data_IF_522762979897
#
_entry.id   IF_522762979897
#
_cell.length_a   1.000
_cell.length_b   1.000
_cell.length_c   1.000
_cell.angle_alpha   90.00
_cell.angle_beta   90.00
_cell.angle_gamma   90.00
#
_symmetry.space_group_name_H-M   'P 1'
#
loop_
_entity.id
_entity.type
_entity.pdbx_description
1 polymer ?
#
# COMPACT_ATOMS: atom_id res chain seq x y z
N UNK A 1 5.37 -12.34 18.10
CA UNK A 1 4.66 -13.80 18.05
C UNK A 1 4.57 -13.94 16.38
N UNK A 2 5.19 -15.46 16.35
CA UNK A 2 5.18 -16.15 14.79
C UNK A 2 3.90 -15.79 14.51
N UNK A 3 2.84 -15.70 13.43
CA UNK A 3 2.05 -16.21 12.47
C UNK A 3 2.23 -17.00 11.10
N UNK A 4 2.92 -18.51 11.26
CA UNK A 4 3.29 -18.92 10.30
C UNK A 4 2.60 -19.62 9.42
N UNK A 5 2.51 -19.15 7.98
CA UNK A 5 1.54 -19.66 6.68
C UNK A 5 -0.04 -18.94 6.64
N UNK A 6 0.19 -18.10 7.13
CA UNK A 6 -1.08 -17.29 6.56
C UNK A 6 -1.68 -17.39 5.63
N UNK A 7 -0.90 -17.49 4.28
CA UNK A 7 -1.73 -17.86 3.06
C UNK A 7 -2.48 -19.46 2.71
N UNK A 8 -2.26 -20.62 3.67
CA UNK A 8 -2.29 -21.65 3.75
C UNK A 8 -3.69 -22.40 4.17
N UNK A 9 -5.08 -22.22 3.84
CA UNK A 9 -6.10 -22.70 4.43
C UNK A 9 -7.10 -21.89 5.11
N UNK A 10 -6.39 -20.81 5.06
CA UNK A 10 -7.39 -19.62 6.09
C UNK A 10 -8.52 -18.67 4.98
N UNK A 11 -9.66 -18.38 5.18
CA UNK A 11 -10.22 -17.45 4.45
C UNK A 11 -9.48 -15.96 3.96
N UNK A 12 -9.25 -15.66 3.12
CA UNK A 12 -8.51 -14.41 3.06
C UNK A 12 -9.03 -12.61 3.77
N UNK A 13 -10.45 -12.92 3.98
CA UNK A 13 -11.11 -12.29 4.35
C UNK A 13 -11.03 -12.33 5.76
N UNK A 14 -10.99 -13.41 6.68
CA UNK A 14 -10.93 -13.72 8.04
C UNK A 14 -9.24 -13.33 8.10
N UNK A 15 -8.41 -13.83 7.40
CA UNK A 15 -6.97 -13.12 7.47
C UNK A 15 -7.11 -11.94 7.94
N UNK A 16 -7.26 -11.04 7.13
CA UNK A 16 -7.36 -9.46 6.83
C UNK A 16 -7.87 -9.06 7.90
N UNK A 17 -8.75 -9.62 8.96
CA UNK A 17 -9.72 -8.92 9.46
C UNK A 17 -8.81 -9.23 10.73
N UNK A 18 -8.18 -10.32 10.98
CA UNK A 18 -7.57 -10.43 12.19
C UNK A 18 -6.23 -9.75 11.85
N UNK A 19 -5.34 -9.53 11.06
CA UNK A 19 -4.67 -9.31 10.79
C UNK A 19 -4.81 -7.07 11.53
N UNK A 20 -6.10 -6.87 10.83
CA UNK A 20 -6.61 -5.46 11.48
C UNK A 20 -7.03 -5.48 12.94
N UNK A 21 -7.33 -6.04 13.32
CA UNK A 21 -7.52 -6.16 14.78
C UNK A 21 -6.63 -6.56 15.67
N UNK A 22 -5.58 -7.29 15.25
CA UNK A 22 -4.37 -7.31 15.83
C UNK A 22 -3.62 -6.12 15.99
N UNK A 23 -3.13 -5.57 15.11
CA UNK A 23 -2.76 -4.40 15.19
C UNK A 23 -3.74 -3.33 15.19
N UNK A 24 -4.75 -2.92 15.82
CA UNK A 24 -5.46 -1.85 16.06
C UNK A 24 -5.26 -2.25 17.86
N UNK A 25 -4.85 -3.44 18.20
CA UNK A 25 -4.68 -3.48 20.18
C UNK A 25 -6.02 -3.69 20.32
N UNK A 26 -7.44 -3.63 20.13
CA UNK A 26 -8.37 -3.55 20.78
C UNK A 26 -9.27 -4.74 20.60
N UNK A 27 -9.87 -5.50 21.40
CA UNK A 27 -10.59 -6.85 21.14
C UNK A 27 -12.10 -5.84 20.33
N UNK A 28 -12.88 -6.73 20.14
CA UNK A 28 -14.45 -6.61 19.50
C UNK A 28 -15.33 -6.37 21.10
N UNK A 29 -15.80 -5.00 20.98
CA UNK A 29 -16.73 -5.44 22.14
C UNK A 29 -17.56 -6.15 22.35
N UNK A 30 -17.76 -6.63 23.17
CA UNK A 30 -18.74 -7.81 23.71
C UNK A 30 -19.70 -7.64 24.89
N UNK A 31 -21.10 -7.93 24.88
CA UNK A 31 -22.16 -7.48 25.88
C UNK A 31 -21.99 -8.61 26.87
N UNK A 32 -21.87 -8.08 28.08
CA UNK A 32 -21.87 -9.06 29.23
C UNK A 32 -22.92 -9.51 29.82
N UNK A 33 -23.30 -10.95 30.27
CA UNK A 33 -24.22 -11.66 30.43
C UNK A 33 -25.17 -11.55 31.32
N UNK A 34 -24.76 -10.42 32.25
CA UNK A 34 -25.63 -9.81 33.43
C UNK A 34 -26.08 -7.75 32.66
N UNK A 35 -25.83 -7.71 31.69
CA UNK A 35 -25.96 -6.52 30.95
C UNK A 35 -24.84 -5.58 31.31
N UNK A 36 -24.96 -4.94 30.40
CA UNK A 36 -23.21 -3.88 30.03
C UNK A 36 -22.37 -4.35 28.98
N UNK A 37 -21.29 -4.20 29.36
CA UNK A 37 -20.03 -3.98 28.60
C UNK A 37 -19.14 -5.04 29.09
N UNK A 38 -18.48 -5.90 28.45
CA UNK A 38 -17.02 -6.58 28.95
C UNK A 38 -16.22 -5.82 29.14
N UNK A 39 -14.87 -5.60 29.53
CA UNK A 39 -13.89 -5.06 29.27
C UNK A 39 -13.12 -5.04 28.47
N UNK A 40 -13.10 -4.00 28.02
CA UNK A 40 -12.21 -3.91 26.16
C UNK A 40 -10.61 -4.62 26.32
N UNK A 41 -10.27 -5.68 25.87
CA UNK A 41 -9.04 -6.41 25.94
C UNK A 41 -8.50 -5.35 25.16
N UNK A 42 -6.85 -4.70 25.50
CA UNK A 42 -6.29 -4.29 25.06
C UNK A 42 -4.76 -4.46 24.80
N UNK A 43 -3.93 -4.35 23.77
CA UNK A 43 -2.99 -5.28 23.49
C UNK A 43 -1.66 -4.55 22.67
N UNK A 44 -0.73 -4.32 22.74
CA UNK A 44 0.84 -3.95 22.03
C UNK A 44 1.27 -4.81 21.79
N UNK A 45 1.78 -5.27 20.21
CA UNK A 45 2.31 -6.34 19.67
C UNK A 45 2.87 -6.27 18.52
N UNK A 46 4.15 -6.70 18.23
CA UNK A 46 4.56 -7.01 17.37
C UNK A 46 4.43 -8.80 16.79
N UNK A 47 4.03 -8.64 15.59
CA UNK A 47 3.72 -9.66 14.89
C UNK A 47 4.62 -9.96 13.15
N UNK A 48 4.99 -10.86 13.48
CA UNK A 48 6.19 -11.49 12.21
C UNK A 48 5.27 -12.89 11.27
N UNK A 49 5.10 -12.48 10.29
CA UNK A 49 4.46 -13.50 9.48
C UNK A 49 5.00 -13.95 8.12
N UNK A 50 5.00 -14.95 8.08
CA UNK A 50 5.87 -15.67 6.56
C UNK A 50 4.93 -16.17 5.99
N UNK A 51 5.61 -15.74 4.60
CA UNK A 51 4.54 -16.81 3.60
C UNK A 51 4.69 -15.94 2.05
N UNK A 52 4.82 -16.99 1.29
CA UNK A 52 5.25 -17.14 -0.48
C UNK A 52 4.55 -15.92 -0.84
N UNK A 53 3.55 -15.89 -0.81
CA UNK A 53 2.28 -14.37 -1.19
C UNK A 53 2.37 -13.18 -0.06
N UNK A 54 2.48 -12.03 -0.58
CA UNK A 54 2.00 -10.58 0.44
C UNK A 54 0.98 -11.18 0.91
N UNK A 55 0.22 -9.76 1.49
CA UNK A 55 -1.24 -10.15 2.49
C UNK A 55 -1.71 -9.02 1.20
N UNK A 56 -1.39 -8.43 0.47
CA UNK A 56 -2.74 -7.67 -0.83
C UNK A 56 -2.69 -8.65 -1.61
N UNK A 57 -1.88 -9.37 -2.30
CA UNK A 57 -1.86 -10.27 -3.22
C UNK A 57 -2.97 -11.28 -3.13
N UNK A 58 -2.76 -11.74 -1.60
CA UNK A 58 -3.52 -12.99 -0.49
C UNK A 58 -5.02 -12.55 -0.85
N UNK A 59 -5.43 -11.14 -0.36
CA UNK A 59 -6.70 -10.96 -0.04
C UNK A 59 -7.29 -10.00 -1.77
N UNK A 60 -6.29 -10.15 -2.72
CA UNK A 60 -6.31 -9.70 -3.89
C UNK A 60 -7.35 -11.12 -4.50
N UNK A 61 -6.69 -12.23 -4.27
CA UNK A 61 -7.37 -13.49 -4.37
C UNK A 61 -8.74 -14.05 -4.26
N UNK A 62 -8.86 -13.06 -2.86
CA UNK A 62 -10.72 -12.93 -2.47
C UNK A 62 -11.38 -12.13 -3.32
N UNK A 63 -10.79 -11.32 -4.59
CA UNK A 63 -11.67 -10.32 -5.00
C UNK A 63 -11.82 -8.91 -4.16
N UNK A 64 -11.12 -9.16 -3.12
CA UNK A 64 -11.03 -7.32 -2.25
C UNK A 64 -10.29 -6.73 -2.72
N UNK A 65 -10.33 -5.50 -2.18
CA UNK A 65 -8.99 -4.35 -2.19
C UNK A 65 -8.30 -4.05 -1.17
N UNK A 66 -7.30 -4.01 -0.73
CA UNK A 66 -6.49 -3.99 0.11
C UNK A 66 -6.65 -2.02 0.26
N UNK A 67 -6.98 -1.57 1.44
CA UNK A 67 -6.48 0.06 1.52
C UNK A 67 -5.20 0.21 2.06
N UNK A 68 -4.46 1.22 1.50
CA UNK A 68 -3.10 1.62 1.58
C UNK A 68 -2.53 1.97 3.15
N UNK A 69 -3.86 2.65 3.96
CA UNK A 69 -3.42 2.48 5.29
C UNK A 69 -3.36 1.08 6.22
N UNK A 70 -3.72 0.30 5.74
CA UNK A 70 -3.50 -1.07 6.39
C UNK A 70 -2.42 -2.12 5.70
N UNK A 71 -1.63 -1.80 4.61
CA UNK A 71 -0.49 -2.05 3.77
C UNK A 71 0.44 -1.55 4.58
N UNK A 72 0.58 -0.12 4.98
CA UNK A 72 1.79 0.07 6.49
C UNK A 72 2.14 0.00 7.89
N UNK A 73 0.48 -1.16 8.04
CA UNK A 73 0.80 -1.89 9.29
C UNK A 73 0.89 -3.19 9.47
N UNK A 74 0.89 -3.53 8.17
CA UNK A 74 1.91 -5.21 8.08
C UNK A 74 2.96 -4.99 7.08
N UNK A 75 4.12 -5.14 7.58
CA UNK A 75 5.16 -4.35 6.26
C UNK A 75 5.58 -5.77 5.31
N UNK A 76 5.45 -5.83 4.49
CA UNK A 76 5.97 -6.83 3.21
C UNK A 76 7.30 -6.59 3.03
N UNK A 77 7.87 -7.25 4.05
CA UNK A 77 9.56 -7.18 3.92
C UNK A 77 10.18 -8.42 2.70
N UNK A 78 10.75 -7.94 1.78
CA UNK A 78 11.21 -9.17 0.54
C UNK A 78 12.55 -9.98 1.40
N UNK A 79 12.33 -10.91 1.42
CA UNK A 79 13.56 -11.81 1.84
C UNK A 79 14.35 -11.97 0.80
N UNK A 80 15.42 -11.95 1.16
CA UNK A 80 16.56 -12.69 0.16
C UNK A 80 17.63 -13.54 0.87
N UNK A 81 17.86 -14.77 -0.15
CA UNK A 81 18.66 -16.32 0.20
C UNK A 81 19.72 -15.59 1.03
N UNK A 82 19.79 -16.66 2.15
CA UNK A 82 21.02 -16.22 2.95
C UNK A 82 22.39 -16.62 2.28
N UNK A 83 23.45 -16.04 2.28
CA UNK A 83 24.65 -16.08 1.39
C UNK A 83 25.81 -16.67 1.74
N UNK A 84 25.41 -16.14 3.70
CA UNK A 84 27.06 -16.89 4.80
C UNK A 84 26.01 -17.71 5.49
N UNK A 85 26.55 -18.91 6.06
CA UNK A 85 26.02 -20.36 6.18
C UNK A 85 26.78 -20.30 7.74
N UNK A 86 27.61 -19.92 8.26
CA UNK A 86 27.94 -19.83 9.70
C UNK A 86 29.03 -21.22 9.90
N UNK A 87 29.81 -21.88 9.12
CA UNK A 87 30.69 -23.07 9.30
C UNK A 87 29.70 -24.35 8.38
N UNK A 88 28.46 -24.02 8.03
CA UNK A 88 28.16 -25.61 7.19
C UNK A 88 27.84 -25.30 6.02
N UNK A 89 27.96 -26.07 5.14
CA UNK A 89 28.31 -26.32 4.15
C UNK A 89 27.17 -25.87 2.74
N UNK A 90 25.67 -26.10 3.73
CA UNK A 90 24.46 -25.50 2.64
C UNK A 90 23.52 -24.59 3.08
N UNK A 91 22.88 -24.05 2.29
CA UNK A 91 21.82 -22.69 3.38
C UNK A 91 20.55 -23.83 4.07
N UNK A 92 20.30 -25.62 3.84
CA UNK A 92 19.73 -26.42 4.36
C UNK A 92 20.46 -26.75 5.88
N UNK A 93 21.64 -27.16 5.41
CA UNK A 93 22.23 -27.33 6.89
C UNK A 93 22.32 -26.15 7.73
N UNK A 94 22.69 -25.03 7.46
CA UNK A 94 22.83 -23.96 8.20
C UNK A 94 21.34 -23.97 8.95
N UNK A 95 19.95 -23.85 8.25
CA UNK A 95 18.68 -23.72 8.80
C UNK A 95 18.47 -25.10 9.56
N UNK A 96 18.60 -26.32 9.51
CA UNK A 96 18.57 -27.58 9.98
C UNK A 96 19.52 -27.19 11.64
N UNK A 97 20.52 -26.42 11.38
CA UNK A 97 21.17 -26.48 12.68
C UNK A 97 20.64 -25.35 13.63
N UNK A 98 19.97 -24.19 13.17
CA UNK A 98 19.70 -23.21 13.68
C UNK A 98 18.31 -23.62 14.33
N UNK A 99 17.72 -24.72 13.33
CA UNK A 99 16.15 -25.30 14.24
C UNK A 99 16.46 -26.30 15.91
N UNK A 100 17.42 -27.14 15.13
CA UNK A 100 17.93 -27.69 16.09
C UNK A 100 18.55 -27.04 17.36
N UNK A 101 19.31 -26.14 17.16
CA UNK A 101 19.92 -25.18 18.43
C UNK A 101 18.59 -24.34 19.07
N UNK A 102 17.42 -23.95 18.32
CA UNK A 102 16.30 -23.15 19.11
C UNK A 102 15.39 -24.05 19.73
N UNK A 103 15.41 -24.87 19.32
CA UNK A 103 14.76 -26.35 20.12
C UNK A 103 15.00 -26.45 21.45
N UNK A 104 16.26 -26.98 21.30
CA UNK A 104 17.07 -27.27 22.90
C UNK A 104 17.38 -25.86 23.94
N UNK A 105 17.56 -24.44 23.30
CA UNK A 105 18.00 -23.28 23.29
C UNK A 105 17.18 -22.52 23.45
N UNK A 106 16.08 -22.01 23.76
CA UNK A 106 15.08 -21.14 23.83
C UNK A 106 14.43 -20.18 25.22
N UNK A 107 14.27 -18.66 24.85
CA UNK A 107 13.62 -17.74 26.15
C UNK A 107 15.35 -17.08 26.87
N UNK A 108 16.50 -17.46 26.46
CA UNK A 108 17.33 -16.48 27.36
C UNK A 108 17.46 -14.76 26.64
N UNK A 109 17.60 -14.66 25.61
CA UNK A 109 18.13 -13.86 24.67
C UNK A 109 16.65 -12.90 25.14
N UNK A 110 15.56 -12.60 25.24
CA UNK A 110 14.77 -12.11 25.41
C UNK A 110 14.74 -11.50 27.02
N UNK A 111 15.31 -12.83 28.15
CA UNK A 111 14.85 -12.30 29.52
C UNK A 111 16.34 -11.27 29.82
N UNK A 112 17.30 -11.67 29.18
CA UNK A 112 18.55 -10.94 29.15
C UNK A 112 18.33 -9.53 28.82
N UNK A 113 17.31 -9.44 27.52
CA UNK A 113 17.33 -7.84 26.93
C UNK A 113 16.36 -7.18 27.96
N UNK A 114 15.69 -8.01 28.26
CA UNK A 114 14.58 -7.51 29.33
C UNK A 114 15.27 -6.72 30.47
N UNK A 115 15.87 -7.72 31.46
CA UNK A 115 16.32 -6.99 32.51
C UNK A 115 17.68 -6.12 32.13
N UNK A 116 18.53 -6.24 31.15
CA UNK A 116 18.64 -5.18 30.91
C UNK A 116 18.29 -3.77 30.52
N UNK A 117 17.50 -3.38 30.05
CA UNK A 117 15.83 -2.50 29.29
C UNK A 117 15.70 -1.72 30.67
N UNK A 118 15.19 -2.89 31.57
CA UNK A 118 14.86 -2.50 32.92
C UNK A 118 16.01 -1.20 33.86
N UNK A 119 17.29 -1.58 33.92
CA UNK A 119 18.55 -0.64 33.94
C UNK A 119 18.64 0.48 33.21
N UNK A 120 17.84 0.46 32.24
CA UNK A 120 18.61 1.16 31.08
C UNK A 120 17.42 1.97 30.17
N UNK A 121 16.85 2.30 31.35
CA UNK A 121 15.22 3.24 30.95
C UNK A 121 15.65 4.61 29.69
N UNK A 122 16.55 5.19 30.66
CA UNK A 122 16.92 6.86 29.61
C UNK A 122 17.43 6.66 28.53
N UNK A 123 18.71 6.01 28.51
CA UNK A 123 19.41 5.05 26.84
C UNK A 123 18.59 4.27 26.53
N UNK A 124 17.19 3.60 26.46
CA UNK A 124 16.42 3.29 25.45
C UNK A 124 15.87 4.35 24.87
N UNK A 125 14.78 5.69 25.53
CA UNK A 125 14.19 6.34 25.73
C UNK A 125 14.91 7.33 24.42
N UNK A 126 16.23 7.57 24.64
CA UNK A 126 17.17 8.59 23.90
C UNK A 126 17.53 8.20 23.01
N UNK A 127 17.70 6.67 22.79
CA UNK A 127 18.35 5.60 21.41
C UNK A 127 17.01 5.69 21.01
N UNK A 128 15.86 5.56 20.82
CA UNK A 128 14.58 5.44 20.24
C UNK A 128 14.33 7.25 19.72
N UNK A 129 14.50 8.08 20.38
CA UNK A 129 14.22 9.81 20.08
C UNK A 129 15.31 9.96 18.90
N UNK A 130 16.56 9.40 19.02
CA UNK A 130 17.38 9.65 18.34
C UNK A 130 17.49 8.99 16.82
N UNK A 131 17.34 7.46 17.07
CA UNK A 131 16.50 6.84 15.94
C UNK A 131 15.36 7.32 15.02
N UNK A 132 14.03 7.96 15.62
CA UNK A 132 13.25 8.50 15.01
C UNK A 132 13.83 9.84 14.51
N UNK A 133 14.68 10.61 14.61
CA UNK A 133 15.53 11.84 14.44
C UNK A 133 16.00 11.64 13.17
N UNK A 134 16.87 10.79 13.12
CA UNK A 134 17.73 10.07 11.49
C UNK A 134 17.03 9.28 10.73
N UNK A 135 15.41 8.47 11.13
CA UNK A 135 15.08 7.93 9.90
C UNK A 135 13.88 9.39 9.62
N UNK A 136 13.61 10.32 10.26
CA UNK A 136 13.14 11.98 9.46
C UNK A 136 13.69 12.31 8.63
N UNK A 137 15.26 12.35 8.70
CA UNK A 137 16.03 13.23 7.96
C UNK A 137 16.40 12.06 6.70
N UNK A 138 16.69 11.01 7.25
CA UNK A 138 16.77 9.37 5.58
C UNK A 138 15.40 9.98 4.87
N UNK A 139 14.32 10.13 4.92
CA UNK A 139 13.38 9.89 4.15
C UNK A 139 13.32 11.37 3.49
N UNK A 140 13.03 11.75 1.98
CA UNK A 140 12.51 12.26 1.19
C UNK A 140 10.95 13.42 1.41
N UNK A 141 11.07 14.32 1.76
CA UNK A 141 10.15 14.85 1.95
C UNK A 141 9.28 15.13 0.87
N UNK A 142 9.37 14.45 -0.31
CA UNK A 142 8.51 14.64 -1.41
C UNK A 142 7.88 12.93 -1.19
N UNK A 143 8.37 12.05 -0.37
CA UNK A 143 7.95 10.63 -0.78
C UNK A 143 6.31 11.17 0.01
N UNK A 144 5.27 9.70 -0.17
CA UNK A 144 4.13 9.48 0.23
C UNK A 144 4.21 9.73 1.51
N UNK A 145 2.76 10.08 2.58
CA UNK A 145 2.91 10.05 3.84
C UNK A 145 2.95 8.60 4.55
N UNK A 146 2.19 7.73 4.07
CA UNK A 146 2.90 6.01 3.79
C UNK A 146 4.19 5.67 4.18
N UNK A 147 5.06 6.63 3.30
CA UNK A 147 6.78 6.24 3.61
C UNK A 147 6.71 6.88 4.86
N UNK A 148 6.68 8.10 5.11
CA UNK A 148 7.28 8.80 6.17
C UNK A 148 6.55 8.01 7.72
N UNK A 149 5.48 7.59 7.62
CA UNK A 149 4.84 6.37 8.35
C UNK A 149 6.01 5.52 8.98
N UNK A 150 6.14 4.60 7.94
CA UNK A 150 7.04 3.32 7.70
C UNK A 150 7.98 3.79 8.21
N UNK A 151 8.63 4.77 8.01
CA UNK A 151 10.31 5.29 8.53
C UNK A 151 10.01 5.11 10.07
N UNK A 152 9.01 5.67 11.05
CA UNK A 152 8.83 5.42 12.20
C UNK A 152 8.99 4.43 12.57
N UNK A 153 8.39 3.35 12.03
CA UNK A 153 8.66 1.52 12.66
C UNK A 153 9.88 1.20 12.46
N UNK A 154 10.71 1.22 11.41
CA UNK A 154 12.14 1.48 11.34
C UNK A 154 12.88 2.17 12.36
N UNK A 155 12.59 3.11 12.42
CA UNK A 155 13.35 3.47 13.74
C UNK A 155 12.98 2.66 14.96
N UNK A 156 11.81 2.49 15.33
CA UNK A 156 12.04 1.37 16.35
C UNK A 156 12.71 -0.13 15.93
N UNK A 157 12.93 -0.69 14.81
CA UNK A 157 13.55 -1.92 15.10
C UNK A 157 15.20 -1.55 14.75
N UNK A 158 15.45 -0.57 14.45
CA UNK A 158 16.85 -0.29 14.45
C UNK A 158 17.33 0.27 15.96
N UNK A 159 16.13 1.06 16.45
CA UNK A 159 16.18 1.25 18.36
C UNK A 159 16.67 0.10 18.64
N UNK A 160 15.75 -0.90 18.62
CA UNK A 160 15.61 -2.43 19.77
C UNK A 160 16.84 -3.31 19.19
N UNK A 161 17.41 -3.14 17.92
CA UNK A 161 18.44 -3.56 17.40
C UNK A 161 20.04 -3.10 17.87
N UNK A 162 20.29 -1.85 17.80
CA UNK A 162 21.19 -1.10 19.07
C UNK A 162 21.05 -1.37 20.41
N UNK A 163 20.37 -1.49 21.18
CA UNK A 163 19.87 -1.96 22.34
C UNK A 163 19.93 -3.62 22.74
N UNK A 164 19.81 -4.09 21.28
CA UNK A 164 20.24 -5.59 21.28
C UNK A 164 21.76 -5.84 21.32
N UNK A 165 22.50 -4.93 20.74
CA UNK A 165 23.95 -5.25 20.82
C UNK A 165 24.73 -6.18 22.36
N UNK A 166 23.57 -5.76 23.65
CA UNK A 166 24.19 -6.44 24.74
C UNK A 166 23.87 -8.05 24.73
N UNK A 167 23.03 -8.15 23.86
CA UNK A 167 22.88 -9.91 23.62
C UNK A 167 23.70 -10.46 22.16
N UNK A 168 23.06 -9.27 21.05
CA UNK A 168 24.06 -9.81 19.84
C UNK A 168 25.07 -9.78 19.22
N UNK A 169 26.32 -8.77 20.21
CA UNK A 169 27.55 -8.37 20.01
C UNK A 169 27.98 -7.63 18.61
N UNK A 170 26.42 -7.30 18.67
CA UNK A 170 26.65 -6.36 16.88
C UNK A 170 27.28 -4.96 17.27
N UNK A 171 28.43 -4.33 16.20
CA UNK A 171 28.30 -2.80 16.28
C UNK A 171 26.96 -2.06 15.66
N UNK A 172 27.09 -1.35 16.29
CA UNK A 172 25.95 0.35 15.57
C UNK A 172 25.72 0.23 14.23
N UNK A 173 27.34 0.19 13.64
CA UNK A 173 26.86 0.51 11.80
C UNK A 173 26.59 -0.92 11.62
N UNK A 174 26.67 -2.28 11.69
CA UNK A 174 25.89 -3.15 11.34
C UNK A 174 24.67 -3.29 11.34
N UNK A 175 24.39 -3.05 12.87
CA UNK A 175 22.62 -2.35 13.03
C UNK A 175 21.83 -1.53 12.05
N UNK A 176 22.24 -0.48 12.13
CA UNK A 176 22.04 0.58 11.05
C UNK A 176 21.74 0.10 9.64
N UNK A 177 23.13 -0.80 8.96
CA UNK A 177 22.98 -1.19 7.89
C UNK A 177 21.99 -2.30 7.62
N UNK A 178 21.86 -3.59 8.30
CA UNK A 178 21.01 -4.06 8.58
C UNK A 178 19.11 -3.68 8.44
N UNK A 179 19.19 -2.86 9.24
CA UNK A 179 17.96 -2.19 9.32
C UNK A 179 17.22 -1.50 7.55
N UNK A 180 18.63 -0.75 7.33
CA UNK A 180 18.49 0.36 6.26
C UNK A 180 18.42 -0.21 5.14
N UNK A 181 18.88 -1.44 5.00
CA UNK A 181 18.70 -3.13 3.91
C UNK A 181 17.44 -3.61 3.21
N UNK A 182 16.93 -3.73 4.23
CA UNK A 182 15.43 -4.32 4.92
C UNK A 182 14.41 -3.05 4.47
N UNK A 183 14.32 -1.83 4.72
CA UNK A 183 14.12 -0.78 4.19
C UNK A 183 13.95 -0.39 2.73
N UNK A 184 14.95 -0.21 2.08
CA UNK A 184 15.26 0.01 0.73
C UNK A 184 14.69 -1.42 0.10
N UNK A 185 15.03 -2.01 0.57
CA UNK A 185 14.05 -4.05 -0.53
C UNK A 185 12.55 -3.49 -0.28
N UNK A 186 12.44 -3.00 0.87
CA UNK A 186 10.60 -2.82 1.67
C UNK A 186 10.08 -1.35 0.52
N UNK A 187 10.66 -0.21 0.43
CA UNK A 187 10.94 0.39 -0.53
C UNK A 187 10.75 0.24 -2.15
N UNK A 188 11.40 -0.41 -2.61
CA UNK A 188 11.62 -1.12 -3.83
C UNK A 188 10.22 -1.36 -4.37
N UNK A 189 9.73 -2.30 -3.35
CA UNK A 189 8.56 -2.95 -4.02
C UNK A 189 7.28 -2.36 -3.51
N UNK A 190 7.25 -1.20 -2.28
CA UNK A 190 6.21 -0.15 -2.19
C UNK A 190 6.44 1.10 -2.95
N UNK A 191 7.31 1.31 -2.98
CA UNK A 191 7.64 2.43 -3.94
C UNK A 191 7.42 4.02 -3.25
N UNK A 192 7.74 5.28 -3.75
CA UNK A 192 7.40 6.14 -3.32
C UNK A 192 6.27 7.06 -3.20
N UNK A 193 5.55 6.55 -3.81
CA UNK A 193 4.04 7.30 -3.88
C UNK A 193 3.06 7.40 -3.09
N UNK A 194 2.22 8.12 -3.12
CA UNK A 194 0.53 7.35 -1.79
C UNK A 194 0.34 6.46 -3.26
N UNK A 195 -0.10 4.92 -2.36
CA UNK A 195 -0.54 4.04 -3.19
C UNK A 195 -1.82 4.64 -3.49
N UNK A 196 -2.28 4.84 -2.75
CA UNK A 196 -4.03 5.04 -2.55
C UNK A 196 -4.57 6.15 -4.13
N UNK A 197 -3.21 7.03 -4.60
CA UNK A 197 -3.24 7.77 -5.48
C UNK A 197 -2.83 7.33 -6.76
N UNK A 198 -1.83 6.50 -6.85
CA UNK A 198 -1.51 5.38 -8.06
C UNK A 198 -2.56 4.52 -8.18
N UNK A 199 -3.32 4.20 -6.96
CA UNK A 199 -4.72 3.06 -7.74
C UNK A 199 -5.58 3.51 -8.24
N UNK A 200 -6.06 4.75 -8.42
CA UNK A 200 -6.93 6.17 -8.83
C UNK A 200 -6.67 6.58 -10.05
N UNK A 201 -5.03 6.56 -10.32
CA UNK A 201 -4.36 6.40 -11.63
C UNK A 201 -4.49 5.61 -12.05
N UNK A 202 -4.11 4.64 -12.05
CA UNK A 202 -4.25 3.13 -12.50
C UNK A 202 -5.89 2.82 -12.73
N UNK A 203 -6.32 2.41 -12.00
CA UNK A 203 -8.40 2.30 -12.23
C UNK A 203 -8.99 3.35 -13.04
N UNK A 204 -8.39 4.61 -13.55
CA UNK A 204 -8.95 5.24 -14.68
C UNK A 204 -8.39 5.00 -15.73
N UNK A 205 -7.11 4.59 -15.76
CA UNK A 205 -6.57 4.23 -17.17
C UNK A 205 -6.58 2.93 -17.34
N UNK A 206 -6.87 1.77 -16.79
CA UNK A 206 -7.37 1.02 -17.44
C UNK A 206 -8.74 0.72 -17.79
N UNK A 207 -9.71 1.59 -17.08
CA UNK A 207 -10.96 1.60 -17.63
C UNK A 207 -10.91 2.34 -18.93
N UNK A 208 -10.31 3.59 -19.04
CA UNK A 208 -9.83 4.19 -20.92
C UNK A 208 -9.75 3.39 -21.42
N UNK A 209 -8.59 2.76 -21.44
CA UNK A 209 -7.72 1.79 -22.24
C UNK A 209 -9.07 0.19 -22.65
N UNK A 210 -9.91 0.11 -21.57
CA UNK A 210 -10.77 -0.80 -22.00
C UNK A 210 -11.62 -0.84 -22.72
N UNK A 211 -12.33 0.69 -22.49
CA UNK A 211 -13.27 0.93 -22.72
C UNK A 211 -13.43 2.74 -22.96
N UNK A 212 -12.26 2.88 -23.44
CA UNK A 212 -12.41 4.25 -24.33
C UNK A 212 -12.60 4.64 -26.08
N UNK A 213 -12.39 3.71 -26.10
CA UNK A 213 -13.03 3.61 -27.73
C UNK A 213 -14.05 2.69 -28.06
N UNK A 214 -15.10 2.34 -27.00
CA UNK A 214 -16.07 1.36 -27.25
C UNK A 214 -17.07 1.79 -25.89
N UNK A 215 -17.27 2.59 -25.42
CA UNK A 215 -17.70 3.35 -24.38
C UNK A 215 -18.23 4.45 -24.97
N UNK A 216 -16.99 5.11 -25.18
CA UNK A 216 -17.35 6.60 -25.43
C UNK A 216 -17.43 7.27 -26.96
N UNK A 217 -18.71 7.71 -27.18
CA UNK A 217 -18.53 8.27 -28.49
C UNK A 217 -18.24 9.27 -28.98
N UNK A 218 -17.64 9.57 -30.45
CA UNK A 218 -17.05 10.63 -30.86
C UNK A 218 -18.10 11.67 -30.86
N UNK A 219 -17.48 12.90 -30.14
CA UNK A 219 -18.36 13.70 -30.44
C UNK A 219 -19.34 14.22 -31.63
N UNK A 220 -20.61 14.42 -32.40
CA UNK A 220 -21.45 14.65 -33.37
C UNK A 220 -21.59 13.68 -33.95
N UNK A 221 -21.15 12.02 -33.37
CA UNK A 221 -21.75 11.29 -34.05
C UNK A 221 -23.52 10.67 -34.22
N UNK A 222 -23.58 10.27 -35.34
CA UNK A 222 -25.26 9.35 -35.37
C UNK A 222 -25.06 8.01 -34.77
N UNK A 223 -25.80 8.10 -33.88
CA UNK A 223 -26.47 6.87 -32.68
C UNK A 223 -27.02 5.94 -34.00
N UNK A 224 -27.43 6.33 -35.18
CA UNK A 224 -27.27 5.13 -36.05
C UNK A 224 -26.26 4.47 -36.87
N UNK A 225 -25.66 5.48 -37.18
CA UNK A 225 -24.07 4.90 -37.34
C UNK A 225 -23.20 4.08 -36.79
N UNK A 226 -22.97 4.14 -35.45
CA UNK A 226 -22.53 3.70 -34.54
C UNK A 226 -22.89 3.82 -33.01
N UNK A 227 -24.01 2.48 -33.06
CA UNK A 227 -24.62 2.34 -32.16
C UNK A 227 -23.96 1.93 -30.81
N UNK A 228 -23.44 2.54 -29.59
CA UNK A 228 -22.42 2.38 -28.66
C UNK A 228 -23.61 1.66 -27.67
N UNK A 229 -23.55 0.22 -27.00
CA UNK A 229 -23.84 -0.61 -25.61
C UNK A 229 -23.34 0.33 -24.47
N UNK A 230 -24.51 0.74 -23.39
CA UNK A 230 -23.45 1.31 -22.37
C UNK A 230 -22.56 2.73 -21.75
N UNK A 231 -23.33 3.57 -23.44
CA UNK A 231 -22.67 4.89 -23.45
C UNK A 231 -22.23 5.44 -21.88
N UNK A 232 -20.76 5.95 -21.83
CA UNK A 232 -20.08 5.97 -20.75
C UNK A 232 -19.85 7.74 -21.41
N UNK A 233 -19.79 8.05 -22.18
CA UNK A 233 -19.73 9.80 -22.53
C UNK A 233 -19.55 10.15 -23.97
N UNK A 234 -18.75 10.66 -24.02
CA UNK A 234 -18.03 11.13 -25.55
C UNK A 234 -16.47 11.30 -25.51
N UNK A 235 -16.07 11.27 -26.38
CA UNK A 235 -14.53 11.79 -26.64
C UNK A 235 -14.56 12.80 -27.91
N UNK A 236 -13.34 13.38 -27.55
CA UNK A 236 -12.55 14.16 -28.46
C UNK A 236 -11.39 13.67 -29.02
N UNK A 237 -10.85 14.03 -30.08
CA UNK A 237 -9.62 13.69 -29.99
C UNK A 237 -8.44 14.37 -29.88
N UNK A 238 -7.51 15.56 -29.70
CA UNK A 238 -6.81 16.29 -29.16
C UNK A 238 -5.99 17.10 -30.44
N UNK A 239 -6.15 18.50 -30.53
CA UNK A 239 -5.88 19.58 -31.81
C UNK A 239 -4.59 18.68 -32.95
N UNK A 240 -3.75 18.31 -32.58
CA UNK A 240 -2.40 17.72 -33.05
C UNK A 240 -2.32 16.49 -32.54
N UNK A 241 -1.49 15.56 -33.42
CA UNK A 241 -0.92 14.33 -32.86
C UNK A 241 -0.23 13.75 -31.95
N UNK A 242 -0.56 13.69 -30.81
CA UNK A 242 0.11 12.92 -29.50
C UNK A 242 -0.47 13.67 -29.06
N UNK A 243 -1.46 14.99 -29.07
CA UNK A 243 -2.38 15.13 -27.55
C UNK A 243 -3.29 13.92 -27.53
N UNK A 244 -3.68 14.64 -26.08
CA UNK A 244 -4.30 13.70 -25.52
C UNK A 244 -5.77 13.40 -25.76
N UNK A 245 -6.56 12.34 -25.62
CA UNK A 245 -7.93 12.27 -25.93
C UNK A 245 -8.74 12.66 -24.69
N UNK A 246 -9.67 13.29 -25.32
CA UNK A 246 -10.71 14.20 -24.08
C UNK A 246 -11.86 13.42 -24.33
N UNK A 247 -12.05 12.94 -22.48
CA UNK A 247 -13.17 12.24 -22.99
C UNK A 247 -14.24 13.27 -22.00
N UNK A 248 -15.16 12.97 -22.25
CA UNK A 248 -16.53 13.87 -21.34
C UNK A 248 -17.06 12.47 -20.97
N UNK A 249 -16.86 12.51 -19.50
CA UNK A 249 -17.40 11.08 -19.04
C UNK A 249 -18.23 11.21 -18.30
N UNK A 250 -19.41 10.75 -18.63
CA UNK A 250 -21.08 10.94 -17.70
C UNK A 250 -20.96 10.70 -16.04
N UNK A 251 -21.54 11.30 -15.33
CA UNK A 251 -21.43 11.50 -13.71
C UNK A 251 -21.15 9.96 -13.16
N UNK A 252 -22.74 9.13 -13.46
CA UNK A 252 -22.76 7.85 -13.45
C UNK A 252 -21.52 6.56 -13.58
N UNK A 253 -21.01 7.04 -15.21
CA UNK A 253 -19.58 6.17 -15.50
C UNK A 253 -18.69 6.73 -14.39
N UNK A 254 -18.93 8.10 -14.33
CA UNK A 254 -17.20 8.29 -13.33
C UNK A 254 -17.57 7.71 -11.68
N UNK A 255 -18.64 7.80 -11.06
CA UNK A 255 -18.82 7.89 -9.70
C UNK A 255 -19.07 6.56 -9.33
N UNK A 256 -19.73 5.65 -10.39
CA UNK A 256 -20.34 4.18 -10.38
C UNK A 256 -18.96 2.94 -10.39
N UNK A 257 -18.34 3.23 -11.64
CA UNK A 257 -17.88 2.55 -12.46
C UNK A 257 -16.17 2.89 -12.33
N UNK A 258 -15.85 4.12 -12.57
CA UNK A 258 -14.04 4.60 -12.48
C UNK A 258 -13.91 4.74 -11.19
N UNK A 259 -14.32 5.90 -10.73
CA UNK A 259 -14.27 5.83 -8.95
C UNK A 259 -14.88 4.99 -8.32
N UNK A 260 -15.63 3.63 -8.42
CA UNK A 260 -15.77 2.21 -7.65
C UNK A 260 -14.97 2.34 -6.74
N UNK A 261 -15.13 2.24 -5.29
CA UNK A 261 -14.68 2.25 -4.28
C UNK A 261 -14.31 3.19 -3.29
N UNK A 262 -13.72 4.29 -3.97
CA UNK A 262 -13.36 5.52 -3.41
C UNK A 262 -14.03 6.84 -2.86
N UNK A 263 -13.74 7.46 -2.40
CA UNK A 263 -14.93 8.56 -2.37
C UNK A 263 -14.65 9.64 -3.13
N UNK A 264 -15.48 10.07 -4.64
CA UNK A 264 -15.60 10.75 -5.73
C UNK A 264 -14.80 11.94 -5.73
N UNK A 265 -15.39 12.68 -4.44
CA UNK A 265 -14.05 14.53 -4.59
C UNK A 265 -13.02 14.01 -4.65
N UNK A 266 -12.39 13.29 -3.95
CA UNK A 266 -11.27 12.73 -3.46
C UNK A 266 -10.46 12.14 -4.95
N UNK A 267 -11.28 11.02 -5.25
CA UNK A 267 -10.82 10.56 -6.39
C UNK A 267 -10.55 11.88 -7.85
N UNK A 268 -11.50 12.38 -8.34
CA UNK A 268 -11.57 13.87 -8.84
C UNK A 268 -10.11 14.53 -8.12
N UNK A 269 -10.10 15.21 -7.31
CA UNK A 269 -8.86 15.82 -6.68
C UNK A 269 -7.39 15.03 -7.25
N UNK A 270 -6.94 13.76 -7.19
CA UNK A 270 -6.34 12.78 -7.36
C UNK A 270 -5.82 12.75 -9.11
N UNK A 271 -7.07 12.94 -9.72
CA UNK A 271 -6.86 12.99 -11.02
C UNK A 271 -6.77 14.98 -11.32
N UNK A 272 -7.44 15.54 -10.81
CA UNK A 272 -6.77 16.76 -11.37
C UNK A 272 -5.12 16.90 -11.02
N UNK A 273 -4.83 16.63 -10.09
CA UNK A 273 -3.01 16.98 -9.44
C UNK A 273 -2.62 16.51 -10.31
N UNK A 274 -2.86 15.36 -11.12
CA UNK A 274 -2.30 14.31 -12.09
C UNK A 274 -2.19 14.68 -13.15
N UNK A 275 -2.85 15.74 -13.52
CA UNK A 275 -3.24 16.34 -15.02
C UNK A 275 -4.46 15.57 -15.65
N UNK A 276 -4.96 14.14 -14.98
CA UNK A 276 -5.94 13.72 -15.78
C UNK A 276 -7.08 14.01 -15.97
N UNK A 277 -7.88 15.19 -15.24
CA UNK A 277 -8.96 15.80 -14.68
C UNK A 277 -8.85 17.24 -15.48
N UNK A 278 -9.42 17.58 -15.93
CA UNK A 278 -9.21 19.02 -16.34
C UNK A 278 -11.09 19.77 -15.56
N UNK A 279 -10.20 20.73 -14.35
CA UNK A 279 -11.76 21.23 -13.84
C UNK A 279 -12.29 21.96 -14.43
N UNK A 280 -13.60 22.39 -14.29
CA UNK A 280 -14.38 23.37 -14.92
C UNK A 280 -14.17 24.85 -14.50
N UNK A 281 -14.08 25.64 -15.63
CA UNK A 281 -13.89 26.80 -15.28
C UNK A 281 -14.44 27.75 -14.19
N UNK A 282 -15.14 27.21 -13.67
CA UNK A 282 -16.14 27.90 -12.56
C UNK A 282 -14.91 27.96 -11.20
N UNK A 283 -14.15 27.48 -11.33
CA UNK A 283 -13.39 26.79 -10.52
C UNK A 283 -13.86 25.98 -8.74
N UNK A 284 -15.57 25.51 -9.45
CA UNK A 284 -16.39 24.88 -8.15
C UNK A 284 -16.90 23.83 -8.82
N UNK A 285 -16.51 22.78 -7.90
CA UNK A 285 -16.62 21.54 -8.26
C UNK A 285 -15.31 20.76 -9.46
N UNK A 286 -15.88 19.61 -10.03
CA UNK A 286 -14.89 18.93 -10.91
C UNK A 286 -15.70 18.51 -12.26
N UNK A 287 -17.00 19.12 -12.12
CA UNK A 287 -17.61 18.60 -13.03
C UNK A 287 -17.45 19.67 -14.29
N UNK A 288 -17.66 19.44 -15.47
CA UNK A 288 -17.82 20.20 -17.02
C UNK A 288 -18.93 20.30 -17.33
N UNK A 289 -19.20 20.77 -18.77
CA UNK A 289 -20.15 20.70 -19.59
C UNK A 289 -19.83 20.61 -20.84
N UNK A 290 -20.14 19.13 -21.81
CA UNK A 290 -20.04 19.42 -23.12
C UNK A 290 -21.59 19.45 -23.74
N UNK A 291 -21.35 20.22 -24.72
CA UNK A 291 -22.71 20.24 -25.85
C UNK A 291 -22.45 19.33 -26.53
N UNK A 292 -23.93 18.51 -26.54
CA UNK A 292 -23.84 17.41 -27.84
C UNK A 292 -25.78 17.61 -28.19
N UNK A 293 -25.51 17.61 -29.61
CA UNK A 293 -27.08 17.61 -30.21
C UNK A 293 -27.85 18.86 -29.70
N UNK A 294 -27.98 19.83 -29.26
CA UNK A 294 -28.13 20.65 -29.12
C UNK A 294 -28.45 20.68 -27.11
N UNK A 295 -27.94 19.96 -26.60
CA UNK A 295 -28.15 19.40 -25.25
C UNK A 295 -26.86 20.06 -24.40
N UNK A 296 -26.72 20.75 -23.20
CA UNK A 296 -25.35 20.86 -22.32
C UNK A 296 -25.66 19.46 -21.29
N UNK A 297 -24.84 18.93 -21.37
CA UNK A 297 -24.62 17.50 -20.51
C UNK A 297 -23.51 17.65 -19.32
N UNK A 298 -23.84 17.40 -17.95
CA UNK A 298 -22.88 17.25 -17.07
C UNK A 298 -22.03 16.45 -17.09
N UNK A 299 -20.66 16.81 -17.28
CA UNK A 299 -19.60 15.65 -17.37
C UNK A 299 -18.77 15.73 -16.63
N UNK A 300 -17.33 14.40 -16.38
CA UNK A 300 -16.50 14.92 -16.12
C UNK A 300 -15.57 14.83 -17.23
N UNK A 301 -14.21 15.57 -17.19
CA UNK A 301 -13.28 15.73 -18.35
C UNK A 301 -12.08 15.14 -18.11
N UNK A 302 -11.23 14.20 -18.44
CA UNK A 302 -10.33 13.35 -18.49
C UNK A 302 -10.00 13.94 -19.61
N UNK A 303 -8.36 13.28 -19.56
CA UNK A 303 -7.31 13.73 -20.48
C UNK A 303 -6.43 12.38 -20.50
N UNK A 304 -6.45 11.43 -21.41
CA UNK A 304 -5.57 10.20 -21.54
C UNK A 304 -4.81 10.58 -22.69
N UNK A 305 -3.92 9.92 -23.09
CA UNK A 305 -2.98 8.91 -23.87
C UNK A 305 -2.80 7.67 -23.73
N UNK A 306 -3.28 7.31 -24.46
CA UNK A 306 -2.78 5.66 -24.53
C UNK A 306 -1.31 5.69 -25.00
N UNK A 307 -0.20 4.95 -24.38
CA UNK A 307 0.77 4.67 -25.16
C UNK A 307 0.94 3.97 -26.31
N UNK A 308 1.55 4.83 -26.91
CA UNK A 308 1.17 4.38 -28.76
C UNK A 308 1.77 2.77 -28.90
N UNK A 309 1.45 1.86 -28.76
CA UNK A 309 1.99 0.59 -28.86
C UNK A 309 3.54 0.77 -29.78
N UNK A 310 4.47 0.88 -29.20
CA UNK A 310 5.55 0.91 -29.32
C UNK A 310 5.56 -0.22 -30.85
N UNK A 311 5.56 0.03 -31.82
CA UNK A 311 6.51 -1.32 -33.05
C UNK A 311 7.80 -1.01 -32.61
N UNK A 312 8.13 -2.53 -32.37
CA UNK A 312 9.63 -2.63 -32.34
C UNK A 312 10.32 -2.36 -33.78
N UNK A 313 10.88 -1.07 -33.14
CA UNK A 313 11.52 -0.95 -34.78
C UNK A 313 12.50 -1.96 -35.18
N UNK A 314 12.02 -2.90 -36.81
CA UNK A 314 12.72 -3.11 -36.69
C UNK A 314 14.18 -3.80 -37.25
#
# INVERSE_FOLDING_TARGET
MPLDEVGQGADPISVSQSAYALFNGVGKLQGAKEGGNRDLKRWRTVAISTGEMDLETFIAIAGRKTKAGQLVRLLNIPLSKAVRFHEHQTGKDHADALKSAWQSNHGAAGREWIRWLAGHQQQAIDTVRDCEARWRSLIPADYGEQVHRVGARFAILEAALLLGGVVTGWDDQTCRDAIQHSYNAWLREFGTGNKEHQQIIEQTEAFLNAYGLSRFAPLGYDPRDLPIRDLAGYRKKGNHDGDPIIFYTFPAAFEQEIAKGFNTKQFAEVLKNAGMLTPPTSGRGYQGRVREDGRQIRVYVLNFMAEESSQPEE
#
